data_IF_821871994910
#
_entry.id   IF_821871994910
#
_cell.length_a   1.000
_cell.length_b   1.000
_cell.length_c   1.000
_cell.angle_alpha   90.00
_cell.angle_beta   90.00
_cell.angle_gamma   90.00
#
_symmetry.space_group_name_H-M   'P 1'
#
loop_
_entity.id
_entity.type
_entity.pdbx_description
1 polymer ?
#
# COMPACT_ATOMS: atom_id res chain seq x y z
N UNK A 1 3.36 9.02 10.08
CA UNK A 1 2.22 8.32 9.05
C UNK A 1 3.32 7.04 8.42
N UNK A 2 4.43 7.57 8.19
CA UNK A 2 4.80 6.29 7.50
C UNK A 2 5.53 5.06 7.92
N UNK A 3 5.61 4.80 8.92
CA UNK A 3 5.41 3.77 10.28
C UNK A 3 4.34 2.77 9.69
N UNK A 4 3.48 3.69 9.65
CA UNK A 4 1.97 3.00 9.99
C UNK A 4 1.31 2.63 8.44
N UNK A 5 1.25 3.50 7.54
CA UNK A 5 0.73 3.60 6.06
C UNK A 5 1.73 3.91 5.33
N UNK A 6 2.71 3.33 5.77
CA UNK A 6 4.45 3.39 4.18
C UNK A 6 3.90 2.54 3.96
N UNK A 7 4.83 2.41 2.52
CA UNK A 7 5.00 1.22 1.57
C UNK A 7 5.66 -0.23 2.69
N UNK A 8 6.56 0.05 3.37
CA UNK A 8 7.16 -1.58 3.90
C UNK A 8 5.96 -1.93 4.83
N UNK A 9 5.08 -1.33 5.76
CA UNK A 9 4.37 -1.98 6.17
C UNK A 9 3.12 -2.22 5.95
N UNK A 10 2.50 -1.78 4.62
CA UNK A 10 1.71 -2.61 3.56
C UNK A 10 1.91 -3.38 2.67
N UNK A 11 3.68 -3.75 2.99
CA UNK A 11 4.24 -5.41 2.44
C UNK A 11 4.07 -6.22 3.42
N UNK A 12 4.38 -5.93 4.37
CA UNK A 12 4.34 -7.24 5.49
C UNK A 12 3.54 -7.85 6.06
N UNK A 13 2.20 -7.36 5.78
CA UNK A 13 0.74 -8.40 6.14
C UNK A 13 0.12 -8.75 5.24
N UNK A 14 -0.64 -9.76 4.91
CA UNK A 14 -1.42 -9.89 3.17
C UNK A 14 -2.08 -8.77 3.21
N UNK A 15 -3.07 -8.55 3.77
CA UNK A 15 -4.13 -7.46 3.93
C UNK A 15 -3.23 -6.25 3.30
N UNK A 16 -1.94 -5.87 3.34
CA UNK A 16 -1.60 -4.28 3.00
C UNK A 16 -1.21 -4.88 1.62
N UNK A 17 -0.44 -5.88 1.00
CA UNK A 17 -0.41 -6.12 -0.28
C UNK A 17 -1.49 -6.31 -0.80
N UNK A 18 -2.88 -6.80 -0.51
CA UNK A 18 -3.85 -6.56 -1.45
C UNK A 18 -4.46 -5.12 -1.39
N UNK A 19 -4.08 -4.12 -0.13
CA UNK A 19 -4.16 -2.75 -0.74
C UNK A 19 -3.72 -2.55 -1.71
N UNK A 20 -1.62 -2.59 -1.90
CA UNK A 20 -1.47 -2.09 -2.45
C UNK A 20 -2.12 -2.62 -4.04
N UNK A 21 -2.42 -3.70 -4.11
CA UNK A 21 -2.72 -4.40 -5.36
C UNK A 21 -3.70 -3.83 -6.13
N UNK A 22 -4.68 -3.60 -5.27
CA UNK A 22 -5.96 -2.71 -5.36
C UNK A 22 -5.61 -1.04 -6.23
N UNK A 23 -4.39 -0.43 -5.33
CA UNK A 23 -4.60 0.61 -5.84
C UNK A 23 -3.52 1.02 -7.29
N UNK A 24 -2.93 -0.25 -7.49
CA UNK A 24 -2.26 -0.02 -8.78
C UNK A 24 -3.49 -1.00 -9.78
N UNK A 25 -4.00 -1.55 -9.75
CA UNK A 25 -4.83 -1.55 -10.63
C UNK A 25 -6.00 -0.70 -10.72
N UNK A 26 -6.32 0.62 -9.68
CA UNK A 26 -6.95 1.38 -9.81
C UNK A 26 -5.73 2.55 -10.69
N UNK A 27 -4.81 2.77 -10.91
CA UNK A 27 -3.95 3.44 -11.66
C UNK A 27 -3.57 4.70 -10.76
N UNK A 28 -3.41 4.59 -9.52
CA UNK A 28 -2.95 5.47 -8.62
C UNK A 28 -1.79 6.10 -8.95
N UNK A 29 -1.44 6.97 -8.92
CA UNK A 29 0.31 7.64 -9.18
C UNK A 29 0.75 7.67 -7.82
N UNK A 30 0.50 7.66 -6.72
CA UNK A 30 0.86 7.27 -5.62
C UNK A 30 0.40 6.62 -4.49
N UNK A 31 1.23 5.22 -3.94
CA UNK A 31 0.42 4.29 -3.89
C UNK A 31 0.50 4.25 -2.19
N UNK A 32 1.26 4.98 -1.32
CA UNK A 32 1.05 5.05 -0.05
C UNK A 32 1.34 6.60 0.19
N UNK A 33 0.74 6.70 1.35
CA UNK A 33 1.12 8.58 1.68
C UNK A 33 2.95 8.22 2.30
#
# INVERSE_FOLDING_TARGET
>A
RKRVHGFRKRQRTKGGKRILTKRRKKGRWKLTV
#
